data_IF_434771582484
#
_entry.id   IF_434771582484
#
_cell.length_a   1.000
_cell.length_b   1.000
_cell.length_c   1.000
_cell.angle_alpha   90.00
_cell.angle_beta   90.00
_cell.angle_gamma   90.00
#
_symmetry.space_group_name_H-M   'P 1'
#
loop_
_entity.id
_entity.type
_entity.pdbx_description
1 polymer ?
#
# COMPACT_ATOMS: atom_id res chain seq x y z
N UNK A 1 76.61 -1.74 4.04
CA UNK A 1 75.73 -1.69 2.84
C UNK A 1 76.74 -1.55 1.42
N UNK A 2 76.61 -2.41 0.34
CA UNK A 2 77.08 -1.96 -1.05
C UNK A 2 76.42 -0.78 -1.44
N UNK A 3 77.05 0.31 -1.74
CA UNK A 3 76.45 1.61 -2.45
C UNK A 3 76.25 1.11 -3.89
N UNK A 4 74.75 1.19 -4.29
CA UNK A 4 74.79 1.39 -5.60
C UNK A 4 74.51 2.63 -6.62
N UNK A 5 75.29 2.97 -7.35
CA UNK A 5 75.11 3.94 -7.97
C UNK A 5 74.14 4.45 -8.53
N UNK A 6 73.81 3.46 -9.51
CA UNK A 6 72.83 3.21 -10.72
C UNK A 6 71.44 3.24 -10.23
N UNK A 7 71.14 2.15 -9.46
CA UNK A 7 70.18 1.24 -8.83
C UNK A 7 69.99 1.79 -6.88
N UNK A 8 69.00 2.99 -7.10
CA UNK A 8 69.19 3.26 -5.77
C UNK A 8 67.73 2.21 -5.29
N UNK A 9 68.22 1.56 -4.49
CA UNK A 9 66.91 0.40 -3.98
C UNK A 9 66.23 1.23 -2.69
N UNK A 10 66.72 2.16 -1.84
CA UNK A 10 66.34 2.80 -0.81
C UNK A 10 65.20 3.93 -1.33
N UNK A 11 65.13 4.85 -2.41
CA UNK A 11 64.63 5.44 -3.03
C UNK A 11 63.51 4.82 -3.92
N UNK A 12 63.85 3.51 -4.31
CA UNK A 12 62.16 2.54 -4.88
C UNK A 12 61.78 2.22 -3.90
N UNK A 13 62.48 2.34 -3.20
CA UNK A 13 61.27 1.61 -1.71
C UNK A 13 60.75 2.34 -0.86
N UNK A 14 61.41 3.69 -1.00
CA UNK A 14 60.69 4.79 -0.33
C UNK A 14 59.21 5.15 -1.39
N UNK A 15 59.86 5.51 -2.46
CA UNK A 15 58.82 5.78 -3.38
C UNK A 15 57.36 4.52 -3.34
N UNK A 16 57.68 3.44 -3.35
CA UNK A 16 56.77 2.16 -3.47
C UNK A 16 55.70 2.31 -1.77
N UNK A 17 56.58 2.75 -1.00
CA UNK A 17 55.93 3.58 0.58
C UNK A 17 54.82 4.48 0.16
N UNK A 18 55.71 5.47 -0.44
CA UNK A 18 54.63 6.84 -0.89
C UNK A 18 53.68 6.57 -1.77
N UNK A 19 53.45 5.77 -2.50
CA UNK A 19 52.56 5.28 -3.57
C UNK A 19 51.25 4.72 -2.86
N UNK A 20 51.83 3.58 -1.82
CA UNK A 20 50.69 3.03 -0.97
C UNK A 20 50.16 3.96 0.43
N UNK A 21 50.93 4.73 1.14
CA UNK A 21 50.51 5.45 1.59
C UNK A 21 49.18 6.47 1.01
N UNK A 22 49.79 7.16 -0.27
CA UNK A 22 48.60 7.78 -0.98
C UNK A 22 47.63 7.05 -1.21
N UNK A 23 47.76 5.57 -1.91
CA UNK A 23 46.11 4.94 -2.08
C UNK A 23 45.92 4.89 -1.25
N UNK A 24 46.11 4.28 0.89
CA UNK A 24 45.55 4.13 1.72
C UNK A 24 44.81 5.72 1.62
N UNK A 25 45.22 6.98 1.93
CA UNK A 25 45.01 8.29 2.20
C UNK A 25 43.84 8.43 1.29
N UNK A 26 43.66 7.93 -0.29
CA UNK A 26 42.46 8.51 -0.95
C UNK A 26 41.43 7.66 -0.92
N UNK A 27 41.68 6.23 -0.32
CA UNK A 27 40.97 5.20 0.07
C UNK A 27 39.84 6.10 1.36
N UNK A 28 40.61 6.59 2.19
CA UNK A 28 40.15 6.81 3.67
C UNK A 28 39.08 8.48 3.29
N UNK A 29 39.88 9.11 2.34
CA UNK A 29 38.78 10.39 1.89
C UNK A 29 37.64 9.71 0.98
N UNK A 30 37.61 8.82 0.75
CA UNK A 30 36.30 8.41 -0.25
C UNK A 30 35.49 7.74 0.48
N UNK A 31 36.21 7.31 1.66
CA UNK A 31 35.15 6.33 2.72
C UNK A 31 34.45 7.79 3.64
N UNK A 32 35.49 9.01 4.15
CA UNK A 32 35.07 9.78 4.94
C UNK A 32 34.00 10.97 4.16
N UNK A 33 33.99 10.69 2.63
CA UNK A 33 33.63 12.34 1.55
C UNK A 33 31.85 11.45 1.72
N UNK A 34 31.98 9.88 1.51
CA UNK A 34 30.58 9.09 1.44
C UNK A 34 29.95 8.72 2.44
N UNK A 35 30.93 8.87 3.63
CA UNK A 35 29.79 7.88 4.67
C UNK A 35 30.15 6.90 4.56
N UNK A 36 30.49 5.91 3.88
CA UNK A 36 30.35 4.54 3.43
C UNK A 36 31.83 3.73 3.55
N UNK A 37 31.74 2.33 4.72
CA UNK A 37 32.85 1.84 4.28
C UNK A 37 33.21 1.03 2.94
N UNK A 38 32.53 0.36 2.62
CA UNK A 38 32.16 -0.12 0.98
C UNK A 38 31.36 0.71 -0.16
N UNK A 39 32.64 1.48 -0.94
CA UNK A 39 31.98 2.51 -1.69
C UNK A 39 31.97 1.58 -3.54
N UNK A 40 32.58 0.60 -3.55
CA UNK A 40 32.83 0.10 -4.72
C UNK A 40 33.01 -1.34 -4.37
N UNK A 41 32.29 -2.25 -5.37
CA UNK A 41 32.99 -3.82 -5.51
C UNK A 41 34.17 -4.08 -5.52
N UNK A 42 35.11 -3.53 -5.48
CA UNK A 42 37.26 -3.81 -5.21
C UNK A 42 36.78 -3.68 -3.80
N UNK A 43 36.21 -3.54 -3.11
CA UNK A 43 36.03 -2.73 -1.27
C UNK A 43 35.82 -4.13 -0.78
N UNK A 44 34.94 -4.49 -0.78
CA UNK A 44 34.15 -5.60 -0.62
C UNK A 44 33.09 -6.29 -1.89
N UNK A 45 32.61 -6.91 -2.75
CA UNK A 45 32.42 -7.51 -3.54
C UNK A 45 31.20 -8.47 -2.62
N UNK A 46 31.48 -9.18 -1.46
CA UNK A 46 29.82 -9.61 -1.17
C UNK A 46 29.34 -8.79 0.23
N UNK A 47 29.88 -8.19 0.75
CA UNK A 47 29.55 -6.71 1.87
C UNK A 47 28.52 -5.84 0.46
N UNK A 48 28.83 -5.67 -0.40
CA UNK A 48 27.96 -4.31 -1.18
C UNK A 48 27.11 -5.66 -1.51
N UNK A 49 26.87 -6.76 -2.30
CA UNK A 49 25.86 -7.63 -3.07
C UNK A 49 24.61 -7.83 -1.53
N UNK A 50 25.14 -8.28 -0.36
CA UNK A 50 24.04 -8.18 0.78
C UNK A 50 23.10 -6.82 0.78
N UNK A 51 23.90 -5.72 0.99
CA UNK A 51 23.84 -4.05 1.21
C UNK A 51 22.51 -3.65 0.16
N UNK A 52 23.26 -4.23 -0.69
CA UNK A 52 22.14 -4.10 -2.08
C UNK A 52 20.93 -4.58 -2.00
N UNK A 53 21.43 -6.16 -1.73
CA UNK A 53 19.78 -6.83 -1.58
C UNK A 53 18.95 -6.68 0.03
N UNK A 54 19.48 -6.16 1.13
CA UNK A 54 18.63 -5.14 1.97
C UNK A 54 18.62 -3.84 1.39
N UNK A 55 18.68 -3.12 0.72
CA UNK A 55 18.55 -2.14 0.64
C UNK A 55 17.09 -2.18 -0.39
N UNK A 56 17.30 -3.09 -1.15
CA UNK A 56 15.83 -3.92 -2.01
C UNK A 56 14.75 -4.04 -1.21
N UNK A 57 15.32 -4.54 0.00
CA UNK A 57 13.95 -5.00 0.98
C UNK A 57 13.70 -3.94 2.00
N UNK A 58 14.36 -3.10 2.33
CA UNK A 58 13.62 -2.05 2.62
C UNK A 58 12.85 -0.91 1.80
N UNK A 59 13.95 -1.08 0.52
CA UNK A 59 12.58 0.29 -0.64
C UNK A 59 11.51 -0.46 -0.51
N UNK A 60 11.14 -1.96 -0.98
CA UNK A 60 10.05 -2.76 -0.95
C UNK A 60 9.49 -2.79 0.10
N UNK A 61 9.53 -3.11 1.89
CA UNK A 61 9.14 -2.44 2.59
C UNK A 61 8.30 -1.12 2.79
N UNK A 62 8.92 -0.31 2.50
CA UNK A 62 9.30 1.23 2.31
C UNK A 62 7.40 1.42 1.45
N UNK A 63 7.89 0.52 0.55
CA UNK A 63 6.38 1.03 -0.84
C UNK A 63 5.49 0.28 0.24
N UNK A 64 5.50 -1.08 0.40
CA UNK A 64 4.66 -2.01 0.57
C UNK A 64 3.52 -1.04 2.05
N UNK A 65 4.01 0.02 2.58
CA UNK A 65 3.72 0.52 3.93
C UNK A 65 2.82 1.30 3.06
N UNK A 66 3.58 2.39 1.78
CA UNK A 66 2.16 3.15 0.79
C UNK A 66 1.34 2.35 0.89
N UNK A 67 1.36 1.49 -0.13
CA UNK A 67 0.31 0.61 -0.54
C UNK A 67 -0.84 0.04 0.13
N UNK A 68 -0.19 -0.46 1.86
CA UNK A 68 -1.35 -0.79 2.73
C UNK A 68 -2.00 1.22 3.18
N UNK A 69 -1.20 1.84 2.71
CA UNK A 69 -2.09 3.23 3.55
C UNK A 69 -3.34 3.83 2.35
N UNK A 70 -2.86 3.60 1.45
CA UNK A 70 -3.73 3.31 -0.13
C UNK A 70 -5.02 2.19 0.68
N UNK A 71 -4.79 1.12 0.69
CA UNK A 71 -5.59 0.18 0.93
C UNK A 71 -6.23 0.54 2.41
N UNK A 72 -6.20 1.25 3.04
CA UNK A 72 -7.23 1.93 4.75
C UNK A 72 -7.49 2.99 3.67
N UNK A 73 -6.98 4.10 2.83
CA UNK A 73 -7.75 5.11 2.74
C UNK A 73 -8.73 4.69 1.75
N UNK A 74 -9.11 3.55 1.14
CA UNK A 74 -9.99 3.02 -0.02
C UNK A 74 -10.99 2.37 0.73
N UNK A 75 -10.60 1.67 2.52
CA UNK A 75 -11.79 0.96 2.84
C UNK A 75 -12.52 1.87 3.52
N UNK A 76 -11.59 3.11 4.08
CA UNK A 76 -12.37 4.06 5.16
C UNK A 76 -13.31 4.91 3.92
N UNK A 77 -13.21 4.72 2.55
CA UNK A 77 -14.32 5.31 1.88
C UNK A 77 -15.27 4.88 2.15
N UNK A 78 -14.68 3.43 1.28
CA UNK A 78 -16.25 2.75 1.48
C UNK A 78 -17.32 2.30 2.62
N UNK A 79 -16.71 2.21 3.78
CA UNK A 79 -17.16 2.16 5.07
C UNK A 79 -18.08 3.06 5.19
N UNK A 80 -17.42 4.37 5.18
CA UNK A 80 -18.10 6.26 5.04
C UNK A 80 -19.66 6.01 4.15
N UNK A 81 -19.04 5.56 2.88
CA UNK A 81 -20.42 5.42 1.78
C UNK A 81 -21.52 4.19 2.46
N UNK A 82 -21.03 3.30 2.93
CA UNK A 82 -21.75 1.91 3.62
C UNK A 82 -22.44 2.34 5.07
N UNK A 83 -22.06 3.33 5.16
CA UNK A 83 -22.37 4.06 6.73
C UNK A 83 -23.23 5.01 6.59
N UNK A 84 -23.84 5.52 5.31
CA UNK A 84 -24.73 6.54 5.00
C UNK A 84 -25.96 5.44 3.96
N UNK A 85 -25.33 4.23 3.49
CA UNK A 85 -26.52 3.51 3.76
C UNK A 85 -27.26 2.84 4.37
N UNK A 86 -26.61 2.38 5.12
CA UNK A 86 -27.08 1.80 6.60
C UNK A 86 -28.52 3.19 7.45
N UNK A 87 -27.73 4.15 7.31
CA UNK A 87 -28.58 5.19 7.46
C UNK A 87 -29.84 4.94 6.95
N UNK A 88 -29.65 5.16 5.78
CA UNK A 88 -31.32 5.28 4.84
C UNK A 88 -32.00 4.03 4.79
N UNK A 89 -30.94 3.13 4.63
CA UNK A 89 -32.33 1.61 5.49
C UNK A 89 -32.54 1.81 6.41
N UNK A 90 -32.13 2.27 7.37
CA UNK A 90 -32.91 2.34 9.04
C UNK A 90 -34.10 3.36 8.89
N UNK A 91 -33.82 4.39 7.67
CA UNK A 91 -35.36 5.36 7.69
C UNK A 91 -36.12 4.53 7.32
N UNK A 92 -35.58 3.76 6.27
CA UNK A 92 -36.59 2.90 5.43
C UNK A 92 -37.49 2.08 6.21
N UNK A 93 -36.76 1.33 6.83
CA UNK A 93 -37.29 0.42 8.20
C UNK A 93 -38.42 1.12 8.82
N UNK A 94 -38.10 2.16 9.71
CA UNK A 94 -38.68 3.01 10.06
C UNK A 94 -40.23 3.29 9.40
N UNK A 95 -39.81 3.60 7.98
CA UNK A 95 -40.70 4.47 7.38
C UNK A 95 -42.15 2.78 6.61
N UNK A 96 -41.31 1.91 6.50
CA UNK A 96 -41.84 0.88 6.52
C UNK A 96 -42.84 0.34 7.99
N UNK A 97 -42.40 0.30 8.68
CA UNK A 97 -43.24 0.31 10.28
C UNK A 97 -44.55 1.25 9.96
N UNK A 98 -44.60 2.11 9.81
CA UNK A 98 -45.24 3.19 9.86
C UNK A 98 -45.46 2.16 8.74
N UNK A 99 -45.93 2.22 7.76
CA UNK A 99 -46.94 2.05 6.56
C UNK A 99 -47.74 0.49 6.72
N UNK A 100 -47.02 0.02 7.61
CA UNK A 100 -47.52 -1.46 8.20
C UNK A 100 -48.84 -0.91 9.09
N UNK A 101 -48.86 0.07 9.58
CA UNK A 101 -49.82 0.20 10.58
C UNK A 101 -51.06 0.80 9.99
N UNK A 102 -51.86 -0.58 10.56
CA UNK A 102 -53.46 -0.29 9.91
C UNK A 102 -54.63 0.65 9.99
N UNK A 103 -54.23 2.03 10.47
CA UNK A 103 -54.46 2.91 10.66
C UNK A 103 -54.51 4.11 9.74
N UNK A 104 -53.67 3.95 8.35
CA UNK A 104 -53.01 3.91 7.44
C UNK A 104 -53.59 3.76 6.17
N UNK A 105 -53.98 5.29 5.48
CA UNK A 105 -55.07 4.86 4.22
C UNK A 105 -54.00 4.77 2.95
N UNK A 106 -55.01 4.10 2.06
CA UNK A 106 -53.82 3.78 0.59
C UNK A 106 -53.03 4.97 0.37
N UNK A 107 -53.86 5.97 0.18
CA UNK A 107 -53.10 7.51 -0.24
C UNK A 107 -51.60 7.92 0.99
N UNK A 108 -52.06 7.58 2.45
CA UNK A 108 -50.87 7.78 3.41
C UNK A 108 -49.74 6.47 2.84
N UNK A 109 -50.34 5.66 2.67
CA UNK A 109 -49.08 4.41 2.53
C UNK A 109 -48.30 4.56 1.00
N UNK A 110 -48.83 5.78 0.11
CA UNK A 110 -48.19 6.05 -1.02
C UNK A 110 -47.38 7.44 -1.25
N UNK A 111 -47.68 8.03 -0.15
CA UNK A 111 -47.00 9.10 0.37
C UNK A 111 -45.75 8.59 0.77
N UNK A 112 -45.68 7.65 1.95
CA UNK A 112 -44.51 7.12 2.40
C UNK A 112 -43.65 6.30 0.99
N UNK A 113 -44.42 5.78 0.88
CA UNK A 113 -43.85 4.61 -0.63
C UNK A 113 -42.94 5.98 -1.52
N UNK A 114 -43.39 6.86 -1.93
CA UNK A 114 -42.31 7.71 -2.62
C UNK A 114 -40.90 8.24 -1.62
N UNK A 115 -40.94 8.40 -0.61
CA UNK A 115 -39.48 8.54 0.45
C UNK A 115 -38.85 7.88 0.05
N UNK A 116 -39.88 6.24 0.34
CA UNK A 116 -38.53 5.05 0.43
C UNK A 116 -38.48 4.62 -1.37
N UNK A 117 -39.02 5.12 -2.03
CA UNK A 117 -38.69 5.28 -3.80
C UNK A 117 -37.14 5.81 -3.92
N UNK A 118 -37.53 7.31 -2.93
CA UNK A 118 -36.43 8.46 -3.71
C UNK A 118 -34.80 7.87 -2.86
N UNK A 119 -35.34 7.35 -1.09
CA UNK A 119 -34.06 6.85 -0.13
C UNK A 119 -33.60 5.36 -1.35
N UNK A 120 -34.30 4.81 -1.55
CA UNK A 120 -33.37 3.37 -2.48
C UNK A 120 -33.01 4.08 -4.00
N UNK A 121 -33.33 4.98 -4.39
CA UNK A 121 -32.45 5.93 -5.50
C UNK A 121 -31.32 6.17 -4.88
N UNK A 122 -31.28 6.78 -3.53
CA UNK A 122 -29.89 7.73 -3.35
C UNK A 122 -28.87 6.32 -2.82
N UNK A 123 -29.46 5.17 -2.05
CA UNK A 123 -28.65 4.08 -1.87
C UNK A 123 -27.87 3.61 -3.10
N UNK A 124 -28.30 3.38 -3.89
CA UNK A 124 -27.68 3.12 -6.15
C UNK A 124 -27.31 3.95 -6.45
N UNK A 125 -27.42 5.48 -5.91
CA UNK A 125 -26.44 6.37 -6.55
C UNK A 125 -25.02 6.42 -5.75
N UNK A 126 -25.56 6.46 -4.45
CA UNK A 126 -24.14 6.31 -3.89
C UNK A 126 -23.14 5.21 -3.50
N UNK A 127 -23.90 3.89 -3.88
CA UNK A 127 -23.01 2.71 -4.58
C UNK A 127 -22.70 3.34 -5.72
N UNK A 128 -22.76 3.73 -6.58
CA UNK A 128 -22.88 4.08 -8.26
C UNK A 128 -21.43 4.81 -8.24
N UNK A 129 -22.01 5.71 -7.60
CA UNK A 129 -20.59 7.41 -7.59
C UNK A 129 -19.75 7.31 -6.58
N UNK A 130 -19.80 6.78 -5.81
CA UNK A 130 -18.74 6.34 -4.47
C UNK A 130 -17.50 5.71 -5.34
N UNK A 131 -16.42 6.61 -5.87
CA UNK A 131 -14.92 6.27 -6.26
C UNK A 131 -13.90 6.90 -5.79
N UNK A 132 -12.63 6.06 -5.65
CA UNK A 132 -11.88 6.27 -5.20
C UNK A 132 -10.51 6.42 -6.26
N UNK A 133 -10.18 7.59 -6.68
CA UNK A 133 -9.16 6.98 -7.98
C UNK A 133 -9.88 7.41 -9.30
N UNK A 134 -10.90 8.04 -9.28
CA UNK A 134 -11.89 8.04 -10.13
C UNK A 134 -12.51 6.75 -10.72
N UNK A 135 -11.99 5.34 -9.88
CA UNK A 135 -12.94 4.10 -10.24
C UNK A 135 -14.01 3.92 -9.04
N UNK A 136 -15.24 3.51 -9.69
CA UNK A 136 -16.17 2.83 -8.33
C UNK A 136 -15.66 2.05 -7.32
N UNK A 137 -15.90 1.84 -6.35
CA UNK A 137 -15.14 0.94 -5.41
C UNK A 137 -16.50 0.29 -4.77
N UNK A 138 -17.94 0.75 -5.05
CA UNK A 138 -19.07 -0.24 -4.45
C UNK A 138 -19.87 -0.58 -5.54
N UNK A 139 -19.52 -0.74 -6.89
CA UNK A 139 -20.16 -0.86 -8.34
C UNK A 139 -20.23 -3.01 -8.30
N UNK A 140 -19.29 -3.48 -7.18
CA UNK A 140 -19.11 -4.86 -7.35
C UNK A 140 -17.96 -5.51 -8.73
N UNK A 141 -18.28 -6.96 -9.11
CA UNK A 141 -17.49 -7.26 -9.18
C UNK A 141 -17.51 -7.15 -10.93
N UNK A 142 -16.33 -7.02 -11.91
CA UNK A 142 -16.33 -6.30 -13.10
C UNK A 142 -16.62 -4.62 -13.27
N UNK A 143 -17.02 -4.35 -12.17
CA UNK A 143 -17.52 -3.17 -12.36
C UNK A 143 -16.20 -1.71 -11.67
N UNK A 144 -15.92 -1.06 -11.88
CA UNK A 144 -14.72 -0.23 -11.33
C UNK A 144 -13.12 -0.90 -10.77
N UNK A 145 -12.91 -0.83 -9.91
CA UNK A 145 -11.52 -1.20 -9.08
C UNK A 145 -11.41 -2.22 -8.84
N UNK A 146 -12.52 -3.39 -8.97
CA UNK A 146 -11.98 -4.89 -9.06
C UNK A 146 -12.74 -5.44 -9.53
N UNK A 147 -11.50 -6.38 -10.19
CA UNK A 147 -11.89 -7.43 -11.39
C UNK A 147 -13.05 -8.53 -11.03
N UNK A 148 -12.80 -9.34 -12.25
CA UNK A 148 -14.24 -10.16 -12.56
C UNK A 148 -14.30 -11.05 -11.23
N UNK A 149 -13.81 -11.10 -10.50
CA UNK A 149 -14.15 -12.28 -9.27
C UNK A 149 -14.43 -11.56 -8.24
N UNK A 150 -14.67 -9.87 -8.42
CA UNK A 150 -14.70 -8.88 -7.47
C UNK A 150 -13.94 -9.02 -6.48
N UNK A 151 -12.14 -8.92 -6.62
CA UNK A 151 -11.27 -9.14 -5.69
C UNK A 151 -10.22 -7.74 -5.86
N UNK A 152 -9.49 -7.30 -5.07
CA UNK A 152 -9.05 -6.20 -5.57
C UNK A 152 -7.51 -6.41 -4.10
N UNK A 153 -6.24 -6.71 -4.54
CA UNK A 153 -5.47 -7.02 -3.98
C UNK A 153 -4.57 -5.89 -4.06
N UNK A 154 -3.63 -5.91 -2.53
CA UNK A 154 -2.84 -5.26 -2.21
C UNK A 154 -1.25 -5.89 -1.97
N UNK A 155 -0.39 -4.76 -2.73
CA UNK A 155 1.08 -5.87 -2.82
C UNK A 155 1.22 -4.63 -1.68
N UNK A 156 1.65 -5.50 -0.17
CA UNK A 156 1.78 -5.07 1.04
C UNK A 156 3.15 -5.03 1.33
N UNK A 157 3.85 -6.59 0.76
CA UNK A 157 5.35 -7.10 1.39
C UNK A 157 6.29 -6.49 0.26
N UNK A 158 7.74 -6.76 0.71
CA UNK A 158 8.63 -6.76 -0.23
C UNK A 158 8.78 -7.76 -1.26
N UNK A 159 8.52 -9.39 -1.08
CA UNK A 159 8.44 -10.47 -1.88
C UNK A 159 7.26 -10.25 -3.07
N UNK A 160 7.20 -10.75 -3.64
CA UNK A 160 6.11 -11.20 -4.80
C UNK A 160 5.05 -12.14 -4.25
N UNK A 161 3.93 -11.62 -4.36
CA UNK A 161 2.76 -12.72 -3.92
C UNK A 161 2.22 -12.00 -2.70
N UNK A 162 2.96 -11.31 -1.96
CA UNK A 162 3.22 -10.78 -0.71
C UNK A 162 1.60 -9.81 -0.46
N UNK A 163 0.18 -10.55 -0.52
CA UNK A 163 -0.52 -9.64 -0.90
C UNK A 163 -1.57 -9.53 0.13
N UNK A 164 -2.62 -8.22 0.40
CA UNK A 164 -3.73 -8.57 1.06
C UNK A 164 -4.60 -8.63 0.09
N UNK A 165 -5.62 -8.89 0.17
CA UNK A 165 -7.15 -9.11 -0.80
C UNK A 165 -7.85 -8.71 -0.17
N UNK A 166 -9.17 -7.42 -0.69
CA UNK A 166 -10.65 -7.01 -0.59
C UNK A 166 -11.12 -8.16 -1.30
N UNK A 167 -12.51 -8.63 -0.68
CA UNK A 167 -13.02 -8.51 -1.97
C UNK A 167 -14.97 -8.18 -1.95
N UNK A 168 -14.87 -7.99 -3.05
CA UNK A 168 -16.61 -7.26 -3.48
C UNK A 168 -17.16 -7.87 -4.71
N UNK A 169 -17.58 -9.24 -3.92
CA UNK A 169 -18.10 -9.70 -5.53
C UNK A 169 -19.45 -9.68 -5.56
N UNK A 170 -20.57 -8.81 -5.16
CA UNK A 170 -21.59 -7.91 -5.78
C UNK A 170 -21.29 -6.88 -5.04
N UNK A 171 -21.89 -5.87 -6.21
CA UNK A 171 -22.39 -4.69 -5.56
C UNK A 171 -23.05 -4.20 -4.70
N UNK A 172 -22.89 -2.83 -4.01
CA UNK A 172 -23.90 -2.66 -2.88
C UNK A 172 -25.48 -1.45 -3.51
N UNK A 173 -25.47 -1.33 -4.73
CA UNK A 173 -26.55 -0.96 -5.36
C UNK A 173 -27.78 -2.20 -4.76
N UNK A 174 -28.86 -1.66 -4.62
CA UNK A 174 -30.08 -2.18 -3.74
C UNK A 174 -29.96 -3.43 -4.54
N UNK A 175 -29.75 -3.99 -6.40
CA UNK A 175 -30.18 -4.99 -6.76
C UNK A 175 -28.66 -5.95 -6.50
N UNK A 176 -27.46 -5.52 -6.14
CA UNK A 176 -26.43 -6.05 -5.77
C UNK A 176 -26.44 -7.15 -4.28
N UNK A 177 -27.52 -5.97 -3.52
CA UNK A 177 -27.10 -6.74 -2.05
C UNK A 177 -28.49 -7.58 -2.66
N UNK A 178 -29.37 -7.24 -3.17
CA UNK A 178 -30.61 -8.66 -3.21
C UNK A 178 -30.14 -9.63 -3.72
N UNK A 179 -29.38 -9.36 -4.72
CA UNK A 179 -27.94 -10.62 -5.42
C UNK A 179 -27.29 -11.78 -4.25
N UNK A 180 -26.91 -10.50 -3.09
CA UNK A 180 -26.14 -11.37 -2.13
C UNK A 180 -26.86 -12.10 -1.23
N UNK A 181 -28.18 -11.55 -0.58
CA UNK A 181 -29.45 -12.30 -0.11
C UNK A 181 -29.39 -13.33 -0.87
N UNK A 182 -30.02 -13.56 -2.11
CA UNK A 182 -30.03 -15.38 -2.87
C UNK A 182 -29.36 -15.94 -2.32
N UNK A 183 -27.66 -15.30 -2.34
CA UNK A 183 -26.87 -16.51 -2.73
C UNK A 183 -27.05 -17.03 -1.43
N UNK A 184 -26.59 -16.25 0.03
CA UNK A 184 -26.74 -16.76 1.34
C UNK A 184 -27.66 -17.44 1.92
N UNK A 185 -29.25 -16.99 1.09
CA UNK A 185 -30.62 -18.16 2.26
C UNK A 185 -30.84 -19.70 1.01
N UNK A 186 -29.86 -19.79 -0.06
CA UNK A 186 -30.22 -21.19 -0.98
C UNK A 186 -31.40 -21.16 -1.74
N UNK A 187 -32.62 -19.96 -0.96
CA UNK A 187 -33.84 -20.46 -0.77
C UNK A 187 -34.05 -19.53 -2.37
N UNK A 188 -34.00 -20.79 -3.54
CA UNK A 188 -34.42 -20.59 -5.08
C UNK A 188 -35.73 -19.79 -5.64
N UNK A 189 -36.00 -18.77 -4.29
CA UNK A 189 -37.57 -18.23 -4.54
C UNK A 189 -37.75 -16.77 -4.26
N UNK A 190 -36.44 -15.79 -4.34
CA UNK A 190 -36.47 -14.76 -4.52
C UNK A 190 -37.18 -14.36 -6.04
N UNK A 191 -38.42 -14.65 -6.59
CA UNK A 191 -38.45 -14.53 -7.79
C UNK A 191 -38.38 -12.83 -7.99
N UNK A 192 -37.22 -12.45 -8.66
CA UNK A 192 -37.27 -11.51 -9.19
C UNK A 192 -37.26 -11.45 -10.93
N UNK A 193 -38.72 -11.82 -11.00
CA UNK A 193 -39.44 -12.21 -12.14
C UNK A 193 -38.81 -10.83 -12.96
N UNK A 194 -38.14 -10.93 -14.11
CA UNK A 194 -37.65 -10.37 -15.09
C UNK A 194 -38.87 -9.74 -16.25
N UNK A 195 -39.94 -9.44 -15.96
CA UNK A 195 -41.18 -9.01 -15.86
C UNK A 195 -41.78 -8.35 -14.73
N UNK A 196 -41.34 -7.29 -14.39
CA UNK A 196 -41.78 -6.79 -13.34
C UNK A 196 -43.19 -5.99 -14.18
N UNK A 197 -44.23 -6.28 -14.37
CA UNK A 197 -45.89 -5.82 -14.46
C UNK A 197 -45.88 -5.68 -13.14
N UNK A 198 -46.16 -4.41 -12.56
CA UNK A 198 -46.93 -4.11 -11.12
C UNK A 198 -47.97 -5.22 -9.99
N UNK A 199 -47.01 -6.49 -10.09
CA UNK A 199 -47.45 -6.89 -9.38
C UNK A 199 -46.07 -7.41 -7.65
N UNK A 200 -47.13 -6.69 -6.85
CA UNK A 200 -47.21 -6.96 -5.37
C UNK A 200 -47.04 -8.04 -5.33
N UNK A 201 -46.03 -8.73 -4.66
CA UNK A 201 -46.25 -9.50 -4.08
C UNK A 201 -45.33 -10.08 -2.88
N UNK A 202 -44.38 -10.83 -3.35
CA UNK A 202 -43.70 -11.71 -2.44
C UNK A 202 -42.63 -10.97 -1.11
N UNK A 203 -41.53 -10.11 -1.32
CA UNK A 203 -40.37 -9.83 -0.98
C UNK A 203 -40.20 -8.65 -0.65
N UNK A 204 -41.10 -7.35 -0.84
CA UNK A 204 -41.12 -6.17 -0.33
C UNK A 204 -40.14 -5.30 -1.47
N UNK A 205 -39.69 -6.03 -2.62
CA UNK A 205 -39.09 -5.53 -3.59
C UNK A 205 -40.01 -5.30 -4.89
N UNK A 206 -39.73 -4.67 -5.82
CA UNK A 206 -39.90 -4.67 -7.12
C UNK A 206 -39.40 -3.57 -7.76
N UNK A 207 -38.82 -4.07 -9.50
CA UNK A 207 -38.57 -3.35 -10.51
C UNK A 207 -39.41 -1.84 -10.73
N UNK A 208 -39.04 -0.88 -10.41
CA UNK A 208 -38.99 0.49 -11.49
C UNK A 208 -38.42 0.62 -12.51
N UNK A 209 -39.52 1.25 -13.12
CA UNK A 209 -38.73 1.69 -15.36
C UNK A 209 -39.22 3.05 -14.99
N UNK A 210 -38.32 3.90 -14.74
CA UNK A 210 -38.29 5.33 -14.91
C UNK A 210 -37.89 5.46 -16.88
N UNK A 211 -38.73 6.01 -17.05
CA UNK A 211 -38.13 6.49 -18.97
C UNK A 211 -37.84 8.00 -18.47
N UNK A 212 -35.79 7.59 -18.54
CA UNK A 212 -34.98 9.01 -18.51
C UNK A 212 -35.25 9.52 -19.94
N UNK A 213 -35.37 11.18 -20.15
CA UNK A 213 -35.25 11.88 -21.53
C UNK A 213 -34.08 11.73 -22.40
N UNK A 214 -35.04 10.53 -23.28
CA UNK A 214 -34.15 9.54 -24.41
C UNK A 214 -34.21 8.66 -24.79
N UNK A 215 -35.35 8.06 -24.02
CA UNK A 215 -35.51 6.91 -24.34
C UNK A 215 -34.71 6.03 -24.07
N UNK A 216 -34.46 5.77 -22.88
CA UNK A 216 -33.26 4.98 -22.42
C UNK A 216 -33.88 4.94 -20.85
N UNK A 217 -34.41 3.15 -21.14
CA UNK A 217 -35.40 3.13 -19.61
C UNK A 217 -34.39 1.78 -18.84
N UNK A 218 -33.87 2.96 -17.98
CA UNK A 218 -33.54 2.75 -16.39
C UNK A 218 -34.55 1.83 -15.64
N UNK A 219 -33.80 0.29 -14.96
CA UNK A 219 -34.49 -0.57 -14.18
C UNK A 219 -33.94 0.08 -13.19
N UNK A 220 -34.34 0.51 -11.84
CA UNK A 220 -33.55 0.06 -10.94
C UNK A 220 -34.49 -0.70 -9.27
N UNK A 221 -33.91 -1.08 -8.66
CA UNK A 221 -34.89 -1.89 -7.54
C UNK A 221 -35.33 -0.86 -6.63
N UNK A 222 -36.30 -1.09 -6.03
CA UNK A 222 -36.93 -0.36 -4.72
C UNK A 222 -37.96 -1.13 -4.09
N UNK A 223 -37.87 -0.91 -2.55
CA UNK A 223 -38.25 -1.12 -1.97
C UNK A 223 -39.69 -0.83 -1.88
N UNK A 224 -41.07 -1.90 -1.51
CA UNK A 224 -42.27 -1.63 -1.62
C UNK A 224 -42.98 -1.79 -0.66
N UNK A 225 -43.98 -0.31 0.11
CA UNK A 225 -45.04 0.22 0.94
C UNK A 225 -46.23 0.14 0.87
N UNK A 226 -46.21 -0.06 -0.94
CA UNK A 226 -48.20 0.02 -0.80
C UNK A 226 -49.16 -0.38 -0.23
N UNK A 227 -49.05 -1.92 0.37
CA UNK A 227 -49.69 -2.39 1.97
C UNK A 227 -49.17 -2.95 2.49
N UNK A 228 -50.15 -3.28 3.66
CA UNK A 228 -49.63 -3.58 4.92
C UNK A 228 -48.88 -4.80 4.85
N UNK A 229 -48.78 -5.79 4.18
CA UNK A 229 -48.47 -6.88 3.79
C UNK A 229 -46.82 -7.28 3.15
N UNK A 230 -46.94 -5.72 2.21
CA UNK A 230 -45.38 -5.74 1.50
C UNK A 230 -45.09 -4.56 2.22
N UNK A 231 -45.25 -3.80 3.20
CA UNK A 231 -44.56 -2.96 4.18
C UNK A 231 -43.71 -4.18 5.23
N UNK A 232 -44.54 -5.28 5.90
CA UNK A 232 -44.11 -6.50 6.93
C UNK A 232 -42.96 -7.23 6.25
N UNK A 233 -43.14 -7.87 4.97
CA UNK A 233 -42.09 -8.01 3.85
C UNK A 233 -40.82 -7.26 3.73
N UNK A 234 -40.97 -6.02 3.37
CA UNK A 234 -39.87 -5.24 3.17
C UNK A 234 -39.30 -4.59 4.44
N UNK A 235 -40.04 -4.71 5.77
CA UNK A 235 -39.22 -5.06 7.21
C UNK A 235 -38.26 -6.21 7.33
N UNK A 236 -38.44 -7.47 6.91
CA UNK A 236 -37.77 -8.37 7.01
C UNK A 236 -36.68 -8.18 5.96
N UNK A 237 -37.05 -7.73 4.64
CA UNK A 237 -36.06 -8.16 4.10
C UNK A 237 -34.80 -6.80 4.23
N UNK A 238 -35.14 -5.79 4.81
CA UNK A 238 -34.24 -4.70 5.53
C UNK A 238 -33.33 -5.55 6.63
N UNK A 239 -34.10 -5.62 7.72
CA UNK A 239 -33.07 -6.41 8.65
C UNK A 239 -32.02 -7.05 8.52
N UNK A 240 -32.47 -8.33 7.30
CA UNK A 240 -31.17 -9.55 6.24
C UNK A 240 -30.34 -8.57 5.93
N UNK A 241 -30.64 -7.07 4.79
CA UNK A 241 -29.90 -6.27 4.26
C UNK A 241 -28.74 -5.60 5.48
N UNK A 242 -29.46 -4.94 6.18
CA UNK A 242 -28.55 -4.47 6.92
C UNK A 242 -27.53 -5.26 7.82
N UNK A 243 -27.78 -6.70 7.79
CA UNK A 243 -26.63 -7.55 8.37
C UNK A 243 -25.42 -7.76 7.08
N UNK A 244 -26.00 -7.70 5.91
CA UNK A 244 -25.25 -7.90 4.82
C UNK A 244 -24.53 -7.21 4.60
N UNK A 245 -24.88 -5.59 4.75
CA UNK A 245 -23.94 -4.28 5.12
C UNK A 245 -22.85 -4.39 6.13
N UNK A 246 -23.61 -4.62 7.56
CA UNK A 246 -22.74 -4.76 8.44
C UNK A 246 -21.59 -5.80 8.83
N UNK A 247 -21.72 -6.85 8.39
CA UNK A 247 -21.00 -8.07 8.11
C UNK A 247 -19.89 -7.26 6.81
N UNK A 248 -20.26 -6.87 5.75
CA UNK A 248 -19.07 -6.13 5.49
C UNK A 248 -18.54 -4.89 5.87
N UNK A 249 -19.12 -4.26 6.77
CA UNK A 249 -18.29 -3.11 7.23
C UNK A 249 -17.30 -3.75 7.90
N UNK A 250 -17.51 -4.83 8.94
CA UNK A 250 -16.85 -5.12 10.25
C UNK A 250 -15.67 -5.94 9.41
N UNK A 251 -16.10 -6.53 8.18
CA UNK A 251 -14.58 -7.07 7.16
C UNK A 251 -13.46 -6.33 6.64
N UNK A 252 -13.88 -4.53 6.36
CA UNK A 252 -13.65 -3.25 6.03
C UNK A 252 -12.68 -2.86 7.27
N UNK A 253 -13.34 -2.93 8.37
CA UNK A 253 -12.48 -2.90 9.85
C UNK A 253 -11.69 -3.92 10.25
N UNK A 254 -11.88 -5.12 9.42
CA UNK A 254 -10.87 -5.90 10.38
C UNK A 254 -9.50 -6.10 9.09
N UNK A 255 -9.84 -5.64 8.28
CA UNK A 255 -8.81 -5.22 6.80
C UNK A 255 -8.27 -3.76 6.92
N UNK A 256 -8.34 -3.28 7.39
CA UNK A 256 -7.84 -1.91 7.86
C UNK A 256 -6.67 -2.41 9.57
N UNK A 257 -7.37 -2.94 10.36
CA UNK A 257 -6.58 -3.32 11.46
C UNK A 257 -5.33 -4.35 11.27
N UNK A 258 -5.88 -5.32 10.38
CA UNK A 258 -4.56 -5.98 9.67
C UNK A 258 -3.30 -5.18 8.96
N UNK A 259 -3.73 -4.35 7.88
CA UNK A 259 -3.17 -3.55 7.46
C UNK A 259 -2.17 -2.29 8.24
N UNK A 260 -2.47 -1.62 9.37
CA UNK A 260 -2.06 -0.92 10.24
C UNK A 260 -1.10 -2.16 10.77
N UNK A 261 -1.98 -3.28 11.42
CA UNK A 261 -0.76 -4.45 12.27
C UNK A 261 0.67 -4.31 11.24
N UNK A 262 0.44 -5.06 9.98
CA UNK A 262 1.44 -5.41 8.57
C UNK A 262 2.22 -3.99 9.03
N UNK A 263 1.96 -2.72 8.83
CA UNK A 263 2.68 -1.22 8.83
C UNK A 263 3.59 -1.68 9.56
N UNK A 264 3.29 -1.31 10.83
CA UNK A 264 3.94 -1.72 12.68
C UNK A 264 4.85 -2.47 12.25
N UNK A 265 4.34 -3.64 11.93
CA UNK A 265 5.50 -5.05 11.57
C UNK A 265 6.71 -4.66 10.36
N UNK A 266 6.41 -4.27 9.55
CA UNK A 266 7.15 -3.93 8.55
C UNK A 266 7.99 -2.52 8.78
N UNK A 267 7.47 -1.55 9.67
CA UNK A 267 8.62 -0.72 10.31
C UNK A 267 9.83 -0.99 11.06
N UNK A 268 9.57 -2.05 11.78
CA UNK A 268 10.06 -2.49 12.57
C UNK A 268 11.07 -3.78 11.66
N UNK A 269 10.71 -4.21 11.27
CA UNK A 269 11.71 -4.92 10.29
C UNK A 269 12.64 -4.26 9.28
N UNK A 270 12.08 -2.76 9.03
CA UNK A 270 12.58 -2.35 8.30
C UNK A 270 13.99 -1.37 9.03
N UNK A 271 13.46 -1.36 10.04
CA UNK A 271 14.86 -0.56 10.39
C UNK A 271 15.56 -1.47 11.29
N UNK A 272 15.43 -2.86 11.39
CA UNK A 272 16.63 -3.75 12.05
C UNK A 272 17.13 -3.96 10.92
N UNK A 273 16.71 -4.06 9.44
CA UNK A 273 17.22 -4.23 7.96
C UNK A 273 17.69 -2.91 8.01
N UNK A 274 17.46 -2.02 8.33
CA UNK A 274 18.72 -0.43 7.91
C UNK A 274 19.79 -0.51 9.21
N UNK A 275 19.57 -1.08 10.55
CA UNK A 275 20.76 -1.15 11.26
C UNK A 275 21.83 -2.15 10.56
N UNK A 276 21.21 -3.68 10.22
CA UNK A 276 21.85 -4.62 9.65
C UNK A 276 23.20 -3.50 8.24
N UNK A 277 22.16 -3.02 7.52
CA UNK A 277 23.01 -2.74 6.21
C UNK A 277 24.37 -1.47 6.79
N UNK A 278 23.83 -1.03 8.37
CA UNK A 278 24.72 0.27 8.32
C UNK A 278 25.82 -0.82 8.85
N UNK A 279 26.02 -1.36 9.59
CA UNK A 279 26.92 -1.82 10.23
C UNK A 279 27.68 -2.81 8.79
N UNK A 280 27.33 -2.88 8.14
CA UNK A 280 27.83 -3.63 6.81
C UNK A 280 28.55 -2.64 5.91
N UNK A 281 28.22 -1.61 5.61
CA UNK A 281 28.38 -0.66 4.48
C UNK A 281 29.10 0.82 5.42
N UNK A 282 27.81 1.59 6.23
CA UNK A 282 28.58 3.11 6.96
C UNK A 282 29.75 2.57 7.53
N UNK A 283 30.91 3.76 7.17
CA UNK A 283 31.72 3.98 7.67
C UNK A 283 31.51 4.90 9.33
N UNK A 284 32.71 4.34 10.49
CA UNK A 284 32.97 4.79 11.52
C UNK A 284 33.94 6.28 11.56
N UNK A 285 33.26 7.07 11.67
CA UNK A 285 34.03 8.85 11.55
C UNK A 285 35.55 8.65 12.39
N UNK A 286 35.09 8.13 13.33
CA UNK A 286 36.15 8.45 14.57
C UNK A 286 37.33 7.47 13.95
N UNK A 287 37.52 6.28 13.67
CA UNK A 287 37.97 5.22 13.19
C UNK A 287 38.61 5.74 12.00
N UNK A 288 37.87 6.07 11.29
CA UNK A 288 38.16 6.93 9.60
C UNK A 288 39.26 8.22 9.25
N UNK A 289 38.72 8.71 10.88
CA UNK A 289 39.46 10.19 11.25
C UNK A 289 40.90 9.87 11.52
N UNK A 290 40.83 9.27 12.69
CA UNK A 290 42.45 8.60 12.53
C UNK A 290 43.27 8.27 11.80
N UNK A 291 42.37 7.41 11.13
CA UNK A 291 43.16 6.72 10.09
C UNK A 291 43.38 7.71 9.00
N UNK A 292 42.67 8.82 9.16
CA UNK A 292 42.96 10.21 7.95
C UNK A 292 44.81 10.51 8.63
N UNK A 293 44.36 11.02 9.37
CA UNK A 293 46.04 11.61 10.23
C UNK A 293 46.64 10.60 10.06
N UNK A 294 46.76 9.59 10.77
CA UNK A 294 47.90 8.32 10.50
C UNK A 294 48.89 8.75 9.14
N UNK A 295 47.79 8.57 7.78
CA UNK A 295 48.05 8.20 6.69
C UNK A 295 48.54 9.57 6.18
N UNK A 296 48.39 10.89 6.59
CA UNK A 296 49.06 11.92 6.24
C UNK A 296 50.50 11.92 6.96
N UNK A 297 50.54 11.27 7.90
CA UNK A 297 51.50 11.50 9.04
C UNK A 297 52.49 10.30 7.76
N UNK A 298 52.12 9.25 7.93
CA UNK A 298 52.93 8.37 6.49
C UNK A 298 53.66 9.33 5.60
N UNK A 299 52.71 9.94 4.56
CA UNK A 299 52.67 10.34 3.83
C UNK A 299 53.95 11.79 3.77
N UNK A 300 53.80 12.47 4.80
CA UNK A 300 54.91 13.54 5.13
C UNK A 300 55.93 13.02 5.15
N UNK A 301 56.25 11.67 6.08
CA UNK A 301 57.30 10.99 6.76
C UNK A 301 58.20 10.31 5.28
N UNK A 302 57.22 9.53 4.58
CA UNK A 302 57.63 8.88 3.36
C UNK A 302 58.47 10.39 2.19
N UNK A 303 57.83 11.38 2.28
CA UNK A 303 58.18 12.26 1.48
C UNK A 303 59.41 13.07 1.89
N UNK A 304 59.93 12.99 2.83
CA UNK A 304 61.02 13.03 3.75
C UNK A 304 61.86 12.07 3.36
N UNK A 305 61.55 10.85 4.10
CA UNK A 305 62.80 9.71 3.75
C UNK A 305 62.97 9.58 1.92
N UNK A 306 62.44 9.63 0.99
CA UNK A 306 62.05 9.70 -0.44
C UNK A 306 63.82 11.11 -0.65
N UNK A 307 63.43 12.08 -0.25
CA UNK A 307 64.23 13.04 0.11
C UNK A 307 65.76 12.94 0.17
N UNK A 308 65.59 12.08 1.63
CA UNK A 308 66.84 11.81 2.04
C UNK A 308 67.55 10.53 1.28
N UNK A 309 66.79 9.79 0.72
CA UNK A 309 67.36 8.17 -0.19
C UNK A 309 67.99 8.58 -1.08
N UNK A 310 67.47 10.21 -1.89
CA UNK A 310 67.75 10.11 -3.25
C UNK A 310 69.16 11.72 -3.14
N UNK A 311 69.07 11.60 -1.89
CA UNK A 311 70.76 12.35 -1.60
C UNK A 311 72.12 11.42 -1.32
N UNK A 312 71.61 10.46 -0.84
CA UNK A 312 72.21 9.19 -0.89
C UNK A 312 73.38 9.02 -1.64
N UNK A 313 72.93 8.98 -3.41
CA UNK A 313 74.21 8.66 -4.19
C UNK A 313 74.83 9.66 -4.65
N UNK A 314 74.41 11.32 -4.13
CA UNK A 314 74.84 12.57 -4.10
C UNK A 314 76.36 12.42 -3.44
N UNK A 315 75.94 12.08 -2.53
CA UNK A 315 77.18 11.95 -1.00
C UNK A 315 78.15 10.93 -1.50
N UNK A 316 77.88 9.71 -2.30
CA UNK A 316 78.50 8.78 -2.34
C UNK A 316 79.73 9.32 -4.07
N UNK A 317 78.75 10.16 -4.96
CA UNK A 317 79.54 10.95 -5.88
C UNK A 317 80.71 11.70 -5.52
N UNK A 318 80.34 12.60 -4.29
CA UNK A 318 81.24 13.76 -3.72
C UNK A 318 82.71 12.59 -3.17
N UNK A 319 82.59 11.51 -2.38
CA UNK A 319 83.32 11.07 -1.88
C UNK A 319 84.34 9.77 -2.95
N UNK A 320 83.80 10.03 -4.08
CA UNK A 320 84.55 9.22 -5.02
C UNK A 320 85.02 10.17 -6.23
N UNK A 321 84.82 11.30 -5.80
CA UNK A 321 85.69 12.70 -7.26
C UNK A 321 86.55 13.75 -6.07
N UNK A 322 87.00 13.20 -5.06
CA UNK A 322 88.22 13.82 -4.53
C UNK A 322 89.20 13.07 -4.29
#
# INVERSE_FOLDING_TARGET
>A
MALYVQTNTSSINAQRRLNNATKSLDTTFKRLSSGLRINSAKDDAAGLQISDRLTSQINGLKQGNRNANDGIALCQTMEGALDESTSMLQRIRTLALQAANGTNTTIDRQAIHEEVLQLSQEITRIACKTTFGGQQCLAGANKGIFNNKGELSFQIGAYAFDTLTVTMSNGFTISGICAQYKQQTNSGSLDMGATATLDNTTNGLYKEKVVVAGNTTVSYYAFSVHSASAAQNTIQTIDKILNIVDSKRAELGALQNRMESTIRNQENVAENVSDARSRIRDTDYSEEASNLSAQQIIQQAAQSVLTQANQRPQIAMNLLGN
#
